data_IF_766646989010
#
_entry.id   IF_766646989010
#
_cell.length_a   1.000
_cell.length_b   1.000
_cell.length_c   1.000
_cell.angle_alpha   90.00
_cell.angle_beta   90.00
_cell.angle_gamma   90.00
#
_symmetry.space_group_name_H-M   'P 1'
#
loop_
_entity.id
_entity.type
_entity.pdbx_description
1 polymer ?
#
# COMPACT_ATOMS: atom_id res chain seq x y z
N UNK A 1 19.55 -8.30 37.90
CA UNK A 1 18.28 -7.79 37.72
C UNK A 1 18.03 -7.83 35.98
N UNK A 2 17.43 -8.37 35.26
CA UNK A 2 17.26 -9.37 34.16
C UNK A 2 16.25 -8.29 33.31
N UNK A 3 16.80 -8.17 32.38
CA UNK A 3 16.20 -6.72 31.42
C UNK A 3 15.44 -7.86 30.51
N UNK A 4 14.43 -7.82 30.66
CA UNK A 4 13.16 -8.14 29.67
C UNK A 4 13.53 -7.75 28.93
N UNK A 5 13.92 -7.77 27.85
CA UNK A 5 13.53 -8.03 26.03
C UNK A 5 12.34 -7.88 25.72
N UNK A 6 11.40 -6.64 26.12
CA UNK A 6 9.86 -6.35 25.93
C UNK A 6 10.14 -6.48 23.97
N UNK A 7 9.39 -7.62 23.70
CA UNK A 7 9.19 -8.10 22.19
C UNK A 7 8.09 -7.29 21.50
N UNK A 8 8.54 -5.89 21.37
CA UNK A 8 7.52 -5.35 20.66
C UNK A 8 7.59 -5.38 19.49
N UNK A 9 6.67 -6.42 19.25
CA UNK A 9 6.32 -7.37 17.65
C UNK A 9 5.44 -5.93 17.06
N UNK A 10 6.31 -5.19 16.12
CA UNK A 10 5.14 -4.34 15.64
C UNK A 10 4.28 -4.67 14.64
N UNK A 11 3.26 -4.50 14.64
CA UNK A 11 1.70 -4.94 13.95
C UNK A 11 2.18 -4.59 12.91
N UNK A 12 3.22 -5.15 12.11
CA UNK A 12 3.20 -4.45 10.57
C UNK A 12 1.52 -4.46 9.91
N UNK A 13 1.06 -3.11 9.93
CA UNK A 13 -0.28 -2.90 9.72
C UNK A 13 -0.15 -3.57 7.47
N UNK A 14 -0.63 -4.44 7.49
CA UNK A 14 -0.28 -5.46 6.06
C UNK A 14 -1.25 -4.60 5.12
N UNK A 15 -0.48 -3.44 4.64
CA UNK A 15 -1.13 -2.77 3.19
C UNK A 15 -1.39 -3.50 2.07
N UNK A 16 -3.10 -3.49 1.64
CA UNK A 16 -4.03 -4.16 0.72
C UNK A 16 -4.14 -2.99 -0.46
N UNK A 17 -3.69 -3.31 -1.37
CA UNK A 17 -4.19 -2.20 -2.44
C UNK A 17 -5.75 -2.43 -2.78
N UNK A 18 -6.02 -3.86 -2.52
CA UNK A 18 -7.60 -4.35 -2.96
C UNK A 18 -8.06 -3.57 -1.73
N UNK A 19 -7.65 -3.46 -0.66
CA UNK A 19 -8.80 -3.07 0.82
C UNK A 19 -8.83 -1.91 0.62
N UNK A 20 -7.62 -1.03 0.14
CA UNK A 20 -7.54 0.18 -0.06
C UNK A 20 -8.29 1.12 -0.77
N UNK A 21 -8.47 0.18 -2.16
CA UNK A 21 -8.87 0.96 -3.38
C UNK A 21 -9.51 1.80 -3.65
N UNK A 22 -11.24 1.82 -2.51
CA UNK A 22 -11.52 3.01 -3.04
C UNK A 22 -11.44 4.29 -2.11
N UNK A 23 -10.56 4.04 -1.03
CA UNK A 23 -10.33 5.30 -0.30
C UNK A 23 -9.01 5.98 -1.15
N UNK A 24 -8.09 5.25 -2.00
CA UNK A 24 -7.00 5.22 -2.95
C UNK A 24 -7.47 6.63 -3.84
N UNK A 25 -8.51 5.64 -4.88
CA UNK A 25 -9.46 6.44 -5.80
C UNK A 25 -10.02 7.28 -5.65
N UNK A 26 -10.82 7.42 -3.95
CA UNK A 26 -11.24 8.77 -3.70
C UNK A 26 -10.25 10.23 -3.45
N UNK A 27 -9.09 9.65 -2.54
CA UNK A 27 -8.36 11.02 -3.03
C UNK A 27 -7.48 10.97 -3.15
N UNK A 28 -6.99 10.22 -4.44
CA UNK A 28 -6.34 10.87 -5.77
C UNK A 28 -7.29 11.63 -6.46
N UNK A 29 -8.60 11.29 -6.70
CA UNK A 29 -9.22 12.65 -7.47
C UNK A 29 -9.53 13.27 -6.98
N UNK A 30 -10.08 13.42 -5.25
CA UNK A 30 -10.26 14.79 -4.18
C UNK A 30 -9.03 15.38 -4.36
N UNK A 31 -7.80 15.18 -4.09
CA UNK A 31 -6.66 15.94 -4.29
C UNK A 31 -6.09 16.13 -5.24
N UNK A 32 -6.11 15.80 -6.17
CA UNK A 32 -5.70 15.78 -7.55
C UNK A 32 -6.75 16.49 -8.64
N UNK A 33 -7.89 16.88 -8.26
CA UNK A 33 -8.82 17.82 -9.00
C UNK A 33 -8.76 19.30 -8.70
N UNK A 34 -8.22 19.44 -6.98
CA UNK A 34 -9.09 20.59 -6.68
C UNK A 34 -8.16 21.77 -6.98
N UNK A 35 -8.72 23.00 -7.62
CA UNK A 35 -8.14 24.31 -7.84
C UNK A 35 -7.40 25.15 -6.96
N UNK A 36 -8.24 25.44 -6.02
CA UNK A 36 -8.08 26.49 -4.41
C UNK A 36 -7.22 25.96 -4.07
N UNK A 37 -6.56 24.59 -3.81
CA UNK A 37 -5.88 24.35 -2.96
C UNK A 37 -5.08 23.43 -3.08
N UNK A 38 -3.08 23.25 -2.60
CA UNK A 38 -2.38 21.87 -2.78
C UNK A 38 -2.55 21.22 -1.86
N UNK A 39 -2.63 21.34 -0.71
CA UNK A 39 -2.19 20.66 0.03
C UNK A 39 -3.68 20.32 1.36
N UNK A 40 -4.47 19.68 2.10
CA UNK A 40 -5.14 19.60 2.71
C UNK A 40 -4.92 18.32 4.41
N UNK A 41 -5.66 18.88 5.48
CA UNK A 41 -5.67 17.50 6.30
C UNK A 41 -6.36 16.81 6.26
N UNK A 42 -6.19 15.53 7.30
CA UNK A 42 -6.83 14.17 7.24
C UNK A 42 -8.74 14.57 7.26
N UNK A 43 -8.80 15.39 8.36
CA UNK A 43 -9.51 15.71 8.62
C UNK A 43 -10.67 16.70 7.85
N UNK A 44 -9.94 17.61 6.97
CA UNK A 44 -10.70 18.43 6.24
C UNK A 44 -11.26 17.15 4.84
N UNK A 45 -10.29 16.77 4.65
CA UNK A 45 -10.52 15.75 3.52
C UNK A 45 -11.83 14.85 4.11
N UNK A 46 -11.52 14.36 4.96
CA UNK A 46 -12.48 13.39 5.68
C UNK A 46 -13.97 13.76 5.54
N UNK A 47 -13.78 15.04 5.96
CA UNK A 47 -15.15 15.55 6.27
C UNK A 47 -15.87 16.14 4.77
N UNK A 48 -14.59 16.35 3.70
CA UNK A 48 -15.48 16.82 2.55
C UNK A 48 -15.83 15.82 2.02
N UNK A 49 -15.19 14.20 2.05
CA UNK A 49 -15.87 12.95 1.61
C UNK A 49 -16.86 12.72 2.31
N UNK A 50 -17.23 12.24 3.48
CA UNK A 50 -18.06 11.60 3.96
C UNK A 50 -17.32 10.35 4.50
N UNK A 51 -15.58 10.31 4.53
CA UNK A 51 -15.17 9.39 4.89
C UNK A 51 -14.92 9.33 6.59
N UNK A 52 -13.92 7.94 7.00
CA UNK A 52 -13.78 8.32 8.69
C UNK A 52 -12.68 8.85 8.21
N UNK A 53 -12.07 10.01 9.19
CA UNK A 53 -10.83 10.65 9.51
C UNK A 53 -9.67 9.19 9.61
N UNK A 54 -9.60 8.84 10.50
CA UNK A 54 -8.47 7.77 10.82
C UNK A 54 -8.27 6.81 9.91
N UNK A 55 -9.00 6.53 8.90
CA UNK A 55 -8.83 5.71 7.96
C UNK A 55 -8.18 6.57 6.47
N UNK A 56 -8.71 7.62 6.39
CA UNK A 56 -7.94 8.94 5.60
C UNK A 56 -6.34 9.17 5.90
N UNK A 57 -6.56 9.44 7.21
CA UNK A 57 -4.74 9.09 7.45
C UNK A 57 -4.18 7.87 7.63
N UNK A 58 -4.48 7.14 7.90
CA UNK A 58 -3.99 5.74 7.03
C UNK A 58 -3.19 5.96 6.49
N UNK A 59 -4.12 5.64 5.23
CA UNK A 59 -4.22 5.76 3.62
C UNK A 59 -3.04 6.76 3.09
N UNK A 60 -3.00 8.08 3.50
CA UNK A 60 -2.27 9.23 3.27
C UNK A 60 -1.15 8.65 3.84
N UNK A 61 -0.90 8.46 4.56
CA UNK A 61 0.98 7.91 5.50
C UNK A 61 1.23 6.86 5.17
N UNK A 62 0.05 5.59 4.55
CA UNK A 62 0.73 4.50 3.91
C UNK A 62 1.15 4.29 2.97
N UNK A 63 0.97 5.06 1.96
CA UNK A 63 1.02 4.91 0.48
C UNK A 63 1.97 6.35 -0.19
N UNK A 64 3.29 6.58 0.08
CA UNK A 64 3.71 7.26 -0.33
C UNK A 64 4.07 7.27 -1.21
N UNK A 65 3.59 6.69 -2.50
CA UNK A 65 3.96 6.93 -4.07
C UNK A 65 3.13 7.75 -4.66
N UNK A 66 1.66 7.67 -4.01
CA UNK A 66 0.74 8.65 -4.37
C UNK A 66 0.52 10.00 -3.64
N UNK A 67 0.92 9.55 -2.29
CA UNK A 67 1.12 10.91 -1.22
C UNK A 67 1.76 11.28 -0.58
N UNK A 68 2.30 12.99 -0.58
CA UNK A 68 3.39 13.26 0.12
C UNK A 68 2.22 14.19 1.20
N UNK A 69 3.31 13.61 2.55
CA UNK A 69 3.27 14.78 3.83
C UNK A 69 4.10 16.01 3.74
N UNK A 70 3.54 16.83 3.81
CA UNK A 70 3.77 18.39 3.78
C UNK A 70 4.96 18.64 5.71
N UNK A 71 5.92 19.18 4.89
CA UNK A 71 6.78 19.47 6.23
C UNK A 71 6.24 20.33 6.91
N UNK A 72 5.10 21.02 6.39
CA UNK A 72 4.18 22.58 7.17
C UNK A 72 2.75 21.74 7.52
N UNK A 73 2.99 22.65 9.00
CA UNK A 73 1.34 22.13 9.45
C UNK A 73 0.56 23.12 9.13
N UNK A 74 -0.58 22.51 9.25
CA UNK A 74 -2.01 23.82 8.70
C UNK A 74 -1.95 24.75 10.66
N UNK A 75 -2.74 25.41 10.60
CA UNK A 75 -2.54 26.31 11.46
C UNK A 75 -3.55 25.93 12.57
N UNK A 76 -3.96 24.63 12.86
CA UNK A 76 -4.20 24.14 13.90
C UNK A 76 -3.18 22.85 14.54
N UNK A 77 -2.65 22.50 13.64
CA UNK A 77 -1.03 21.85 13.78
C UNK A 77 -1.32 20.34 13.44
N UNK A 78 -2.14 20.43 12.59
CA UNK A 78 -2.34 19.09 11.84
C UNK A 78 -1.55 18.73 10.63
N UNK A 79 -0.78 17.71 9.94
CA UNK A 79 -0.01 17.18 8.83
C UNK A 79 -0.67 18.08 7.56
N UNK A 80 -0.49 18.22 6.97
CA UNK A 80 -1.26 18.44 5.23
C UNK A 80 -0.19 17.64 4.12
N UNK A 81 -1.49 16.86 3.84
CA UNK A 81 -1.23 16.04 2.76
C UNK A 81 -1.64 16.47 1.20
N UNK A 82 -0.77 15.88 0.42
CA UNK A 82 -0.99 16.61 -1.07
C UNK A 82 -0.53 15.51 -1.83
N UNK A 83 -1.08 15.37 -3.19
CA UNK A 83 -0.70 14.40 -4.50
C UNK A 83 0.98 14.57 -4.72
N UNK A 84 1.55 13.42 -4.73
CA UNK A 84 3.34 13.37 -4.71
C UNK A 84 3.27 14.32 -6.43
N UNK A 85 2.60 13.65 -7.98
CA UNK A 85 2.72 14.57 -8.87
C UNK A 85 2.48 15.69 -8.79
N UNK A 86 1.15 16.69 -8.16
CA UNK A 86 1.25 18.04 -8.42
C UNK A 86 2.27 18.72 -7.53
N UNK A 87 2.58 18.20 -6.33
CA UNK A 87 4.27 18.39 -6.19
C UNK A 87 5.47 18.45 -6.77
N UNK A 88 5.91 17.28 -7.33
CA UNK A 88 6.59 17.28 -8.64
C UNK A 88 6.57 18.26 -9.73
N UNK A 89 5.26 18.94 -10.37
CA UNK A 89 4.94 19.81 -11.49
C UNK A 89 5.29 21.30 -10.61
N UNK A 90 5.21 21.49 -9.46
CA UNK A 90 5.39 23.00 -8.65
C UNK A 90 6.25 23.94 -9.67
N UNK A 91 5.47 24.95 -10.09
CA UNK A 91 6.11 25.98 -10.37
C UNK A 91 5.68 26.86 -10.09
N UNK A 92 7.23 28.13 -10.34
CA UNK A 92 6.90 29.53 -9.89
C UNK A 92 5.95 30.36 -10.90
N UNK A 93 5.09 30.82 -10.68
CA UNK A 93 4.24 31.48 -11.59
C UNK A 93 4.86 32.80 -11.55
N UNK A 94 5.32 33.50 -12.83
CA UNK A 94 6.07 34.82 -13.03
C UNK A 94 5.17 36.19 -12.73
N UNK A 95 4.19 35.16 -12.59
CA UNK A 95 2.89 37.36 -12.04
C UNK A 95 2.86 37.45 -11.26
N UNK A 96 2.61 36.33 -10.02
CA UNK A 96 2.74 36.51 -8.66
C UNK A 96 3.96 35.94 -7.58
N UNK A 97 4.53 35.38 -8.21
CA UNK A 97 5.88 35.35 -7.80
C UNK A 97 5.98 33.59 -6.80
N UNK A 98 4.29 33.68 -6.68
CA UNK A 98 4.80 32.68 -5.64
C UNK A 98 4.64 30.98 -6.40
N UNK A 99 4.69 30.05 -5.35
CA UNK A 99 5.16 28.53 -6.14
C UNK A 99 3.56 27.91 -5.98
N UNK A 100 2.82 27.37 -7.03
CA UNK A 100 1.79 26.84 -7.65
C UNK A 100 2.45 25.40 -7.59
N UNK A 101 1.28 24.38 -7.54
CA UNK A 101 0.93 23.08 -8.14
C UNK A 101 -0.49 23.17 -8.84
N UNK A 102 -0.51 22.90 -9.64
CA UNK A 102 -1.70 22.59 -10.78
C UNK A 102 -2.37 21.60 -10.40
N UNK A 103 -4.02 21.87 -10.48
CA UNK A 103 -4.34 20.50 -11.04
C UNK A 103 -3.74 19.04 -11.75
N UNK A 104 -4.11 17.96 -11.26
CA UNK A 104 -3.84 16.67 -12.13
C UNK A 104 -4.75 17.25 -13.51
N UNK A 105 -4.20 17.07 -14.67
CA UNK A 105 -4.79 16.87 -16.03
C UNK A 105 -5.61 15.59 -15.93
N UNK A 106 -6.81 15.22 -16.74
CA UNK A 106 -7.35 14.38 -16.30
C UNK A 106 -6.60 12.41 -17.54
N UNK A 107 -5.48 13.23 -18.08
CA UNK A 107 -4.88 11.96 -18.45
C UNK A 107 -3.77 11.51 -17.56
N UNK A 108 -3.21 12.92 -16.27
CA UNK A 108 -2.58 12.05 -15.44
C UNK A 108 -3.20 11.79 -14.29
N UNK A 109 -4.41 12.02 -14.08
CA UNK A 109 -5.56 11.39 -13.06
C UNK A 109 -5.70 9.62 -13.70
N UNK A 110 -5.87 9.47 -14.84
CA UNK A 110 -6.27 8.42 -15.65
C UNK A 110 -4.69 7.82 -15.02
N UNK A 111 -3.62 7.95 -15.39
CA UNK A 111 -2.58 7.26 -15.97
C UNK A 111 -2.43 6.87 -13.54
N UNK A 112 -2.82 7.67 -12.74
CA UNK A 112 -2.48 7.39 -11.55
C UNK A 112 -3.51 6.11 -11.06
N UNK A 113 -4.71 6.72 -11.60
CA UNK A 113 -5.61 5.25 -11.16
C UNK A 113 -5.34 3.75 -11.87
N UNK A 114 -4.60 3.96 -13.32
CA UNK A 114 -4.53 2.41 -13.77
C UNK A 114 -2.76 1.79 -12.83
N UNK A 115 -2.27 2.88 -12.48
CA UNK A 115 -0.99 2.42 -11.47
C UNK A 115 -2.17 1.91 -10.59
N UNK A 116 -2.75 2.07 -9.64
CA UNK A 116 -3.63 1.95 -8.16
C UNK A 116 -4.04 0.23 -9.03
N UNK A 117 -4.80 0.25 -10.42
CA UNK A 117 -5.57 -0.91 -10.82
C UNK A 117 -4.59 -1.90 -10.59
N UNK A 118 -3.07 -1.66 -11.69
CA UNK A 118 -1.77 -2.42 -12.01
C UNK A 118 -1.33 -3.14 -10.47
N UNK A 119 -1.37 -2.25 -9.41
CA UNK A 119 -0.98 -2.81 -7.90
C UNK A 119 -1.59 -3.58 -7.82
N UNK A 120 -2.88 -3.91 -7.76
CA UNK A 120 -4.33 -4.40 -7.20
C UNK A 120 -4.18 -5.86 -8.05
N UNK A 121 -4.22 -5.81 -9.34
CA UNK A 121 -3.82 -7.26 -10.22
C UNK A 121 -2.08 -7.58 -9.78
N UNK A 122 -0.76 -6.93 -9.24
CA UNK A 122 0.23 -7.72 -8.80
C UNK A 122 -0.05 -8.07 -7.25
N UNK A 123 -0.70 -7.33 -6.21
CA UNK A 123 -1.27 -7.92 -5.03
C UNK A 123 -1.97 -9.61 -5.51
N UNK A 124 -2.94 -9.62 -6.08
CA UNK A 124 -3.49 -10.74 -6.31
C UNK A 124 -2.19 -11.66 -6.66
N UNK A 125 -1.73 -11.53 -8.11
CA UNK A 125 -0.68 -12.60 -8.68
C UNK A 125 0.29 -12.81 -7.43
N UNK A 126 0.57 -11.96 -6.41
CA UNK A 126 1.60 -12.42 -5.44
C UNK A 126 0.71 -13.28 -4.75
N UNK A 127 -0.39 -13.07 -4.21
CA UNK A 127 -1.15 -13.72 -3.56
C UNK A 127 -1.27 -15.32 -4.03
N UNK A 128 -1.54 -15.48 -5.05
CA UNK A 128 -1.62 -16.51 -6.45
C UNK A 128 -0.59 -17.69 -6.14
N UNK A 129 0.47 -16.66 -6.12
CA UNK A 129 1.86 -17.03 -6.25
C UNK A 129 2.67 -17.89 -4.87
N UNK A 130 2.14 -16.87 -3.87
CA UNK A 130 2.75 -17.07 -2.23
C UNK A 130 1.45 -18.60 -1.98
N UNK A 131 0.98 -18.74 -2.55
CA UNK A 131 -0.46 -20.20 -2.10
C UNK A 131 0.25 -21.28 -3.46
N UNK A 132 0.49 -21.24 -4.61
CA UNK A 132 1.37 -22.17 -5.33
C UNK A 132 2.38 -22.54 -4.94
N UNK A 133 3.16 -21.70 -4.19
CA UNK A 133 4.56 -22.20 -3.37
C UNK A 133 4.06 -22.88 -2.45
N UNK A 134 3.37 -22.35 -1.79
CA UNK A 134 2.94 -23.09 -0.16
C UNK A 134 2.40 -24.95 -0.69
N UNK A 135 1.56 -24.56 -1.60
CA UNK A 135 1.18 -25.83 -1.85
C UNK A 135 2.16 -27.01 -2.49
N UNK A 136 2.98 -26.51 -3.44
CA UNK A 136 3.55 -26.88 -4.29
C UNK A 136 4.83 -27.67 -3.25
N UNK A 137 5.50 -27.03 -2.31
CA UNK A 137 6.38 -27.15 -1.29
C UNK A 137 5.62 -28.85 -0.20
N UNK A 138 4.46 -27.93 -0.14
CA UNK A 138 3.90 -29.26 0.84
C UNK A 138 3.72 -30.68 0.02
N UNK A 139 3.64 -30.21 -1.29
CA UNK A 139 3.61 -31.85 -2.26
C UNK A 139 4.77 -32.69 -2.36
N UNK A 140 6.20 -31.58 -2.56
CA UNK A 140 7.37 -32.21 -2.52
C UNK A 140 7.44 -32.42 -0.94
N UNK A 141 7.39 -31.54 0.12
CA UNK A 141 7.68 -33.14 1.03
C UNK A 141 6.89 -34.04 1.46
N UNK A 142 5.52 -34.15 1.11
CA UNK A 142 4.44 -34.79 1.66
C UNK A 142 5.36 -36.47 -0.05
N UNK A 143 5.50 -36.39 -0.86
CA UNK A 143 6.07 -37.08 -2.08
C UNK A 143 7.63 -37.26 -1.26
N UNK A 144 8.20 -36.69 -0.51
CA UNK A 144 9.84 -37.32 -0.22
C UNK A 144 9.51 -38.10 1.38
N UNK A 145 8.22 -37.86 1.96
CA UNK A 145 8.29 -38.39 2.96
C UNK A 145 7.42 -40.36 2.27
N UNK A 146 6.57 -40.13 1.47
CA UNK A 146 5.86 -41.23 0.57
C UNK A 146 7.13 -42.22 0.54
N UNK A 147 8.13 -41.21 -0.63
CA UNK A 147 9.35 -42.16 -0.81
C UNK A 147 10.20 -42.46 0.24
N UNK A 148 10.14 -42.16 1.44
CA UNK A 148 10.85 -42.09 2.57
C UNK A 148 10.35 -43.90 3.05
N UNK A 149 9.29 -43.93 3.22
CA UNK A 149 8.29 -44.83 3.84
C UNK A 149 8.55 -46.44 2.95
N UNK A 150 8.49 -45.95 1.24
CA UNK A 150 8.46 -46.93 0.13
C UNK A 150 9.81 -47.66 0.29
N UNK A 151 10.98 -46.79 0.70
CA UNK A 151 12.19 -47.40 0.51
C UNK A 151 12.88 -48.35 2.26
N UNK A 152 12.10 -47.48 2.98
CA UNK A 152 11.59 -48.75 4.07
C UNK A 152 11.33 -49.89 4.34
N UNK A 153 9.86 -49.65 3.39
CA UNK A 153 9.41 -51.08 3.27
C UNK A 153 9.61 -52.17 2.20
N UNK A 154 10.43 -51.17 1.51
CA UNK A 154 11.50 -52.43 0.02
C UNK A 154 12.16 -53.18 0.81
N UNK A 155 13.09 -52.21 1.81
CA UNK A 155 14.42 -52.94 2.48
C UNK A 155 14.06 -54.12 3.12
N UNK A 156 12.43 -54.02 4.16
CA UNK A 156 12.41 -54.98 5.28
C UNK A 156 11.99 -55.84 4.48
N UNK A 157 10.85 -55.67 3.45
CA UNK A 157 10.59 -57.11 2.53
C UNK A 157 11.61 -58.01 2.15
N UNK A 158 12.58 -57.22 1.62
CA UNK A 158 13.82 -57.88 0.74
C UNK A 158 14.62 -58.74 1.86
N UNK A 159 14.80 -58.03 3.35
CA UNK A 159 15.29 -58.77 4.82
C UNK A 159 14.16 -59.85 5.32
N UNK A 160 13.10 -59.98 4.82
CA UNK A 160 12.42 -61.33 5.28
C UNK A 160 12.06 -61.92 4.45
N UNK A 161 12.76 -62.26 2.62
CA UNK A 161 12.80 -63.55 2.26
C UNK A 161 14.42 -63.81 2.29
#
# INVERSE_FOLDING_TARGET
MIFAQRSNKSTEVQLSFVNDFHYLTALIQHLGAHERWNSRTPRNIADSLGMNMQEVERILASYPAFFRCSSNLSVQGEPLYMIHLRYARRRKNSETDERESPPISSGEMGIMLDLVTKMIAVEEQNKRLSFEIKTNNLKIWSALGLAFLSSITAIATALLK
#
